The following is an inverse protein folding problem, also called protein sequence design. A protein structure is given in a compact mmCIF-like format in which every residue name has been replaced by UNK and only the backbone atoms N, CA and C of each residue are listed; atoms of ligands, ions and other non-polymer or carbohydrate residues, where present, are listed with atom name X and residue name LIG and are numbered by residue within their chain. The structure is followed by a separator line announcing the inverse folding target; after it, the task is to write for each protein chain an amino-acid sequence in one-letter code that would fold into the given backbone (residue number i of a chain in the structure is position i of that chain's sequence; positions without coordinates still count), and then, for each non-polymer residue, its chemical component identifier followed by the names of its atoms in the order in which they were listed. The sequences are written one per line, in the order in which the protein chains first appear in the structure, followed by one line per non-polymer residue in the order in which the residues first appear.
data_IF_859113849192
#
_entry.id   IF_859113849192
#
_cell.length_a   1.000
_cell.length_b   1.000
_cell.length_c   1.000
_cell.angle_alpha   90.00
_cell.angle_beta   90.00
_cell.angle_gamma   90.00
#
_symmetry.space_group_name_H-M   'P 1'
#
loop_
_entity.id
_entity.type
_entity.pdbx_description
1 polymer ?
#
# COMPACT_ATOMS: atom_id res chain seq x y z
N UNK A 1 12.17 0.53 -18.54
CA UNK A 1 12.14 2.02 -19.02
C UNK A 1 10.25 1.69 -19.37
N UNK A 2 10.02 0.72 -20.30
CA UNK A 2 8.98 0.80 -20.90
C UNK A 2 7.32 0.80 -19.94
N UNK A 3 7.49 -0.25 -19.16
CA UNK A 3 6.41 -0.22 -18.36
C UNK A 3 6.34 0.87 -17.12
N UNK A 4 7.03 1.78 -16.92
CA UNK A 4 6.93 3.20 -16.16
C UNK A 4 6.45 3.94 -16.52
N UNK A 5 6.76 4.31 -18.23
CA UNK A 5 5.95 5.30 -18.92
C UNK A 5 4.42 5.04 -18.88
N UNK A 6 3.99 3.16 -19.25
CA UNK A 6 2.94 3.02 -19.67
C UNK A 6 1.82 2.66 -18.76
N UNK A 7 2.42 3.15 -17.14
CA UNK A 7 1.81 3.08 -15.94
C UNK A 7 1.57 4.50 -15.95
N UNK A 8 2.13 5.33 -16.05
CA UNK A 8 1.99 6.98 -16.27
C UNK A 8 0.90 7.44 -17.25
N UNK A 9 1.06 6.52 -18.15
CA UNK A 9 0.28 6.93 -19.29
C UNK A 9 -1.44 6.43 -18.86
N UNK A 10 -1.70 5.47 -17.99
CA UNK A 10 -2.56 4.79 -18.09
C UNK A 10 -3.03 5.76 -16.89
N UNK A 11 -2.59 5.77 -15.60
CA UNK A 11 -2.97 6.66 -14.71
C UNK A 11 -3.79 8.09 -15.36
N UNK A 12 -2.96 8.90 -16.32
CA UNK A 12 -3.42 9.83 -16.87
C UNK A 12 -4.59 9.69 -17.64
N UNK A 13 -4.54 8.35 -18.56
CA UNK A 13 -6.06 8.71 -19.59
C UNK A 13 -7.09 7.99 -18.45
N UNK A 14 -6.81 7.41 -17.43
CA UNK A 14 -7.86 6.64 -16.29
C UNK A 14 -7.73 7.73 -15.05
N UNK A 15 -7.68 8.90 -15.39
CA UNK A 15 -7.50 9.97 -14.23
C UNK A 15 -9.22 9.93 -13.52
N UNK A 16 -10.14 10.67 -14.22
CA UNK A 16 -11.62 10.56 -13.98
C UNK A 16 -12.08 9.53 -13.17
N UNK A 17 -11.68 8.29 -13.59
CA UNK A 17 -12.01 6.78 -13.07
C UNK A 17 -11.31 6.78 -11.15
N UNK A 18 -10.21 7.32 -11.07
CA UNK A 18 -9.02 7.03 -10.02
C UNK A 18 -9.40 8.28 -9.07
N UNK A 19 -9.91 9.72 -9.73
CA UNK A 19 -10.53 10.82 -8.95
C UNK A 19 -11.49 10.07 -8.62
N UNK A 20 -12.45 9.20 -9.22
CA UNK A 20 -13.39 8.88 -8.35
C UNK A 20 -13.66 7.73 -6.92
N UNK A 21 -12.32 7.09 -7.31
CA UNK A 21 -12.04 5.76 -6.50
C UNK A 21 -11.47 6.61 -5.42
N UNK A 22 -10.30 7.73 -5.58
CA UNK A 22 -9.78 7.99 -4.23
C UNK A 22 -10.67 9.35 -3.83
N UNK A 23 -11.80 10.17 -4.21
CA UNK A 23 -12.57 10.20 -3.02
C UNK A 23 -13.59 9.61 -2.32
N UNK A 24 -14.00 8.32 -3.06
CA UNK A 24 -14.83 7.22 -2.44
C UNK A 24 -14.24 7.29 -0.90
N UNK A 25 -13.19 6.65 -1.39
CA UNK A 25 -11.69 5.74 -0.34
C UNK A 25 -11.89 7.16 1.18
N UNK A 26 -11.90 8.23 0.54
CA UNK A 26 -11.93 9.39 1.82
C UNK A 26 -12.99 9.75 2.14
N UNK A 27 -14.39 9.24 1.59
CA UNK A 27 -15.60 9.35 2.21
C UNK A 27 -15.26 8.48 3.27
N UNK A 28 -15.05 7.29 3.14
CA UNK A 28 -15.36 6.13 3.74
C UNK A 28 -14.68 6.33 5.33
N UNK A 29 -13.60 6.55 4.93
CA UNK A 29 -12.83 6.86 6.22
C UNK A 29 -13.21 7.89 7.13
N UNK A 30 -13.56 9.19 6.41
CA UNK A 30 -14.47 10.45 6.92
C UNK A 30 -15.76 10.15 7.64
N UNK A 31 -16.12 8.84 7.23
CA UNK A 31 -17.76 8.52 8.02
C UNK A 31 -17.50 8.10 8.96
N UNK A 32 -16.71 7.33 9.60
CA UNK A 32 -16.12 6.59 10.73
C UNK A 32 -15.18 7.60 11.53
N UNK A 33 -14.92 8.69 11.31
CA UNK A 33 -14.20 9.93 11.98
C UNK A 33 -12.70 8.94 12.12
N UNK A 34 -11.88 8.70 10.99
CA UNK A 34 -10.76 8.10 11.23
C UNK A 34 -9.74 9.41 11.40
N UNK A 35 -8.78 9.66 11.78
CA UNK A 35 -7.34 10.23 11.67
C UNK A 35 -6.37 9.81 11.40
N UNK A 36 -5.43 10.50 10.94
CA UNK A 36 -4.08 10.01 10.89
C UNK A 36 -2.94 11.10 12.19
N UNK A 37 -2.87 9.95 12.98
CA UNK A 37 -1.57 10.80 13.99
C UNK A 37 -3.22 11.51 14.92
N UNK A 38 -2.82 12.88 15.50
CA UNK A 38 -3.69 13.49 15.75
C UNK A 38 -4.24 14.03 15.37
N UNK A 39 -4.19 15.23 14.17
CA UNK A 39 -5.38 16.24 13.35
C UNK A 39 -5.30 15.81 12.23
N UNK A 40 -4.78 14.95 11.66
CA UNK A 40 -5.19 14.78 9.83
C UNK A 40 -6.04 14.06 9.92
N UNK A 41 -6.84 14.55 8.61
CA UNK A 41 -7.74 13.58 7.79
C UNK A 41 -6.85 12.32 7.26
N UNK A 42 -7.23 10.74 7.82
CA UNK A 42 -7.20 9.57 7.06
C UNK A 42 -6.79 9.70 5.37
N UNK A 43 -7.37 10.48 4.84
CA UNK A 43 -6.97 10.80 3.61
C UNK A 43 -5.97 11.33 3.17
N UNK A 44 -4.47 12.24 4.72
CA UNK A 44 -3.69 12.30 3.72
C UNK A 44 -2.87 10.94 4.30
N UNK A 45 -2.79 10.06 4.44
CA UNK A 45 -2.10 8.64 4.27
C UNK A 45 -2.69 8.18 3.53
N UNK A 46 -4.31 7.97 2.89
CA UNK A 46 -4.35 7.54 1.82
C UNK A 46 -3.38 8.05 0.72
N UNK A 47 -3.78 9.14 0.46
CA UNK A 47 -3.22 9.86 -0.86
C UNK A 47 -1.56 9.93 -0.74
N UNK A 48 -0.89 9.66 0.79
CA UNK A 48 0.62 9.29 0.25
C UNK A 48 0.98 7.78 0.12
N UNK A 49 0.01 6.97 0.19
CA UNK A 49 0.54 5.25 -0.18
C UNK A 49 -0.05 5.42 -1.70
N UNK A 50 -0.95 6.24 -2.11
CA UNK A 50 -1.29 6.43 -3.40
C UNK A 50 -0.17 6.77 -4.12
N UNK A 51 0.03 7.92 -4.01
CA UNK A 51 1.12 8.89 -4.61
C UNK A 51 2.65 7.38 -4.91
N UNK A 52 2.92 6.96 -3.49
CA UNK A 52 4.05 6.29 -4.18
C UNK A 52 3.92 5.26 -5.15
N UNK A 53 2.58 4.50 -4.95
CA UNK A 53 1.90 2.98 -5.78
C UNK A 53 2.43 4.32 -7.67
N UNK A 54 1.67 5.42 -7.34
CA UNK A 54 1.55 5.79 -8.53
C UNK A 54 2.99 6.20 -9.27
N UNK A 55 3.86 6.58 -8.68
CA UNK A 55 5.14 6.81 -8.77
C UNK A 55 6.24 5.49 -9.25
N UNK A 56 6.20 4.44 -8.43
CA UNK A 56 6.97 3.10 -8.67
C UNK A 56 6.27 2.15 -8.86
N UNK A 57 4.84 2.28 -9.07
CA UNK A 57 4.07 0.69 -9.87
C UNK A 57 4.33 0.29 -10.59
N UNK A 58 4.97 0.69 -12.15
CA UNK A 58 5.36 0.77 -13.51
C UNK A 58 6.83 -0.44 -13.08
N UNK A 59 7.26 -0.81 -11.84
CA UNK A 59 8.40 -1.30 -11.88
C UNK A 59 7.80 -2.83 -11.57
N UNK A 60 6.95 -3.00 -11.12
CA UNK A 60 6.38 -4.39 -10.75
C UNK A 60 5.03 -4.28 -11.47
N UNK A 61 3.95 -3.75 -11.89
CA UNK A 61 2.96 -3.09 -12.45
C UNK A 61 3.49 -3.36 -13.98
N UNK A 62 2.92 -5.23 -14.89
CA UNK A 62 3.28 -5.24 -16.28
C UNK A 62 2.36 -4.75 -17.23
N UNK A 63 0.83 -4.66 -16.70
CA UNK A 63 0.08 -5.01 -16.82
C UNK A 63 -1.27 -3.53 -17.13
N UNK A 64 -1.25 -2.61 -18.31
CA UNK A 64 -2.14 -1.77 -17.92
C UNK A 64 -2.89 -1.95 -17.46
N UNK A 65 -4.19 -3.19 -18.13
CA UNK A 65 -5.43 -3.64 -17.29
C UNK A 65 -5.30 -3.39 -16.20
N UNK A 66 -4.46 -3.90 -15.36
CA UNK A 66 -4.25 -4.33 -13.71
C UNK A 66 -4.29 -2.72 -12.92
N UNK A 67 -3.70 -1.55 -13.73
CA UNK A 67 -3.46 -0.23 -13.35
C UNK A 67 -4.56 0.45 -12.55
N UNK A 68 -5.58 0.49 -12.69
CA UNK A 68 -6.76 0.76 -12.01
C UNK A 68 -6.91 -0.09 -11.06
N UNK A 69 -7.21 -1.31 -10.69
CA UNK A 69 -7.30 -2.56 -9.67
C UNK A 69 -6.48 -1.61 -8.77
N UNK A 70 -5.15 -1.82 -9.18
CA UNK A 70 -3.79 -1.28 -8.02
C UNK A 70 -3.59 -0.09 -7.47
N UNK A 71 -4.45 1.07 -8.09
CA UNK A 71 -4.42 1.84 -7.75
C UNK A 71 -5.64 2.41 -6.28
N UNK A 72 -6.34 1.73 -6.57
CA UNK A 72 -7.82 1.39 -5.74
C UNK A 72 -7.40 0.57 -4.49
N UNK A 73 -6.49 -0.62 -4.92
CA UNK A 73 -6.08 -1.30 -3.35
C UNK A 73 -5.03 -0.49 -2.84
N UNK A 74 -4.67 0.92 -3.11
CA UNK A 74 -3.63 1.88 -2.63
C UNK A 74 -4.33 2.56 -1.67
N UNK A 75 -5.46 2.92 -2.33
CA UNK A 75 -6.67 4.15 -1.30
C UNK A 75 -6.91 3.54 -0.63
N UNK A 76 -8.01 2.25 -0.66
CA UNK A 76 -8.63 1.27 -0.01
C UNK A 76 -7.79 0.22 0.99
N UNK A 77 -6.70 0.34 0.81
CA UNK A 77 -5.89 -0.94 1.42
C UNK A 77 -6.60 -1.03 3.32
N UNK A 78 -6.76 0.10 3.48
CA UNK A 78 -6.78 0.06 5.21
C UNK A 78 -8.76 0.22 5.37
N UNK A 79 -9.17 0.14 4.37
CA UNK A 79 -11.31 0.14 4.20
C UNK A 79 -11.85 -0.63 5.16
N UNK A 80 -11.14 -2.07 5.09
CA UNK A 80 -11.49 -3.41 5.86
C UNK A 80 -11.48 -3.05 7.16
N UNK A 81 -10.03 -2.94 7.87
CA UNK A 81 -9.77 -3.07 8.63
C UNK A 81 -10.21 -1.22 9.94
N UNK A 82 -10.44 -0.59 9.24
CA UNK A 82 -10.69 0.83 9.74
C UNK A 82 -12.12 1.71 9.84
N UNK A 83 -12.53 1.17 7.74
CA UNK A 83 -13.90 2.30 7.43
C UNK A 83 -14.83 1.28 7.76
N UNK A 84 -15.13 0.06 8.08
CA UNK A 84 -16.11 -0.51 8.50
C UNK A 84 -16.79 -1.66 6.98
N UNK A 85 -16.34 -1.73 5.80
CA UNK A 85 -16.23 -2.13 4.87
C UNK A 85 -15.78 -3.76 5.01
N UNK A 86 -16.41 -4.71 4.48
CA UNK A 86 -16.50 -6.15 3.98
C UNK A 86 -15.70 -6.40 2.78
N UNK A 87 -15.22 -7.08 2.64
CA UNK A 87 -14.63 -7.90 1.49
C UNK A 87 -15.57 -7.13 0.08
N UNK A 88 -16.95 -7.30 0.55
CA UNK A 88 -18.10 -7.50 -0.90
C UNK A 88 -18.52 -6.34 -0.52
N UNK A 89 -17.92 -5.30 0.22
CA UNK A 89 -18.32 -4.36 -0.19
C UNK A 89 -17.09 -3.18 -0.52
N UNK A 90 -16.32 -3.40 -0.75
CA UNK A 90 -15.23 -3.22 -1.32
C UNK A 90 -15.06 -3.35 -2.88
N UNK A 91 -15.55 -4.81 -3.26
CA UNK A 91 -15.75 -5.67 -4.31
C UNK A 91 -17.17 -4.73 -5.63
N UNK A 92 -18.06 -4.59 -4.42
CA UNK A 92 -19.15 -3.76 -4.75
C UNK A 92 -18.89 -2.14 -5.43
N UNK A 93 -17.87 -1.60 -4.32
CA UNK A 93 -17.86 -0.71 -4.53
C UNK A 93 -16.44 -0.44 -5.95
N UNK A 94 -16.06 -1.24 -6.02
CA UNK A 94 -15.10 -1.08 -7.24
C UNK A 94 -15.93 -1.35 -8.65
N UNK A 95 -16.65 -2.36 -8.40
CA UNK A 95 -17.58 -2.38 -9.31
C UNK A 95 -18.69 -0.75 -9.62
N UNK A 96 -19.12 -0.39 -8.98
CA UNK A 96 -19.79 0.83 -8.66
C UNK A 96 -18.90 1.56 -9.22
N UNK A 97 -17.73 1.92 -9.38
CA UNK A 97 -17.05 3.35 -9.48
C UNK A 97 -16.08 2.82 -11.03
N UNK A 98 -16.59 1.85 -11.73
CA UNK A 98 -16.38 1.69 -12.92
C UNK A 98 -14.95 0.66 -13.98
N UNK A 99 -14.92 -0.09 -12.19
CA UNK A 99 -13.98 -1.51 -12.51
C UNK A 99 -14.58 -2.34 -12.95
N UNK A 100 -14.19 -2.99 -14.05
CA UNK A 100 -14.51 -4.49 -14.40
C UNK A 100 -14.66 -5.49 -13.08
N UNK A 101 -14.64 -6.55 -13.83
CA UNK A 101 -15.51 -7.69 -12.85
C UNK A 101 -13.63 -8.52 -12.51
N UNK A 102 -12.94 -8.44 -13.07
CA UNK A 102 -11.41 -8.95 -12.99
C UNK A 102 -10.97 -7.74 -11.91
N UNK A 103 -10.65 -6.30 -12.36
CA UNK A 103 -10.13 -5.95 -12.26
C UNK A 103 -11.02 -5.20 -10.34
N UNK A 104 -12.58 -5.73 -10.21
CA UNK A 104 -12.53 -4.91 -9.11
C UNK A 104 -12.79 -6.73 -8.48
N UNK A 105 -12.30 -7.78 -8.46
CA UNK A 105 -11.64 -8.91 -7.95
C UNK A 105 -10.47 -8.53 -7.16
N UNK A 106 -9.67 -8.20 -8.25
CA UNK A 106 -8.58 -8.37 -7.63
C UNK A 106 -7.67 -6.95 -6.66
N UNK A 107 -8.54 -5.59 -6.85
CA UNK A 107 -9.07 -4.63 -6.01
C UNK A 107 -9.48 -5.19 -4.60
N UNK A 108 -10.19 -6.00 -4.89
CA UNK A 108 -10.48 -6.51 -3.28
C UNK A 108 -9.47 -7.64 -2.76
N UNK A 109 -8.76 -8.41 -3.27
CA UNK A 109 -7.75 -9.22 -2.88
C UNK A 109 -6.58 -7.95 -2.44
N UNK A 110 -6.44 -7.22 -2.87
CA UNK A 110 -5.26 -6.60 -2.53
C UNK A 110 -5.83 -5.85 -1.17
N UNK A 111 -7.06 -5.56 -1.34
CA UNK A 111 -7.18 -4.99 0.41
C UNK A 111 -7.05 -5.45 1.58
N UNK A 112 -7.86 -6.63 0.82
CA UNK A 112 -7.89 -7.93 1.85
C UNK A 112 -6.54 -8.64 2.47
N UNK A 113 -5.60 -8.97 1.51
CA UNK A 113 -4.59 -9.02 1.83
C UNK A 113 -3.53 -8.14 2.89
N UNK A 114 -3.76 -7.20 2.64
CA UNK A 114 -3.40 -5.72 3.71
C UNK A 114 -4.17 -5.57 4.98
N UNK A 115 -5.22 -6.04 5.43
CA UNK A 115 -6.21 -6.27 6.76
C UNK A 115 -5.26 -7.24 7.30
N UNK A 116 -4.97 -6.34 8.63
CA UNK A 116 -4.25 -7.11 9.61
C UNK A 116 -5.37 -8.54 9.78
N UNK A 117 -4.98 -9.47 10.66
CA UNK A 117 -5.29 -10.64 11.54
C UNK A 117 -5.72 -9.83 12.64
N UNK A 118 -6.79 -10.73 13.40
CA UNK A 118 -7.19 -10.36 14.60
C UNK A 118 -6.07 -10.46 15.33
N UNK A 119 -5.96 -9.67 17.21
CA UNK A 119 -4.48 -9.81 17.58
C UNK A 119 -4.47 -8.77 18.64
N UNK A 120 -3.98 -8.97 19.66
CA UNK A 120 -3.57 -7.87 20.94
C UNK A 120 -2.32 -7.21 20.78
N UNK A 121 -1.75 -7.71 19.82
CA UNK A 121 0.09 -6.80 19.81
C UNK A 121 -0.33 -6.52 18.25
N UNK A 122 0.08 -5.85 17.96
CA UNK A 122 0.89 -5.46 16.28
C UNK A 122 1.62 -6.84 15.89
N UNK A 123 2.47 -7.38 16.27
CA UNK A 123 3.20 -8.50 16.37
C UNK A 123 2.01 -10.00 15.72
N UNK A 124 1.16 -10.01 16.78
CA UNK A 124 0.23 -11.15 16.43
C UNK A 124 -0.80 -10.53 15.29
N UNK A 125 -1.11 -9.17 15.05
CA UNK A 125 -2.21 -8.79 13.99
C UNK A 125 -0.91 -9.09 12.53
N UNK A 126 -0.05 -8.83 12.77
CA UNK A 126 1.31 -8.84 11.31
C UNK A 126 1.99 -10.23 11.54
N UNK A 127 1.28 -11.54 11.69
CA UNK A 127 1.89 -12.50 11.98
C UNK A 127 2.14 -13.09 10.53
N UNK A 128 2.75 -14.27 10.67
CA UNK A 128 2.87 -15.15 9.39
C UNK A 128 2.09 -15.46 8.21
N UNK A 129 1.03 -15.83 8.71
CA UNK A 129 0.14 -15.61 7.73
C UNK A 129 -0.38 -14.68 6.96
N UNK A 130 -0.24 -13.55 7.93
CA UNK A 130 -0.73 -12.14 7.15
C UNK A 130 0.68 -11.59 6.27
N UNK A 131 1.39 -11.97 6.36
CA UNK A 131 2.70 -11.90 5.07
C UNK A 131 2.63 -12.79 4.06
N UNK A 132 2.32 -14.34 4.70
CA UNK A 132 1.98 -14.87 3.30
C UNK A 132 1.27 -14.39 2.20
N UNK A 133 -0.54 -14.13 3.12
CA UNK A 133 -1.11 -13.65 2.16
C UNK A 133 -0.55 -12.51 1.31
N UNK A 134 0.23 -11.72 1.93
CA UNK A 134 0.71 -10.58 1.36
C UNK A 134 1.13 -11.00 -0.18
N UNK A 135 2.58 -11.96 0.13
CA UNK A 135 3.18 -12.63 -0.62
C UNK A 135 2.57 -13.07 -2.11
N UNK A 136 1.54 -13.67 -1.85
CA UNK A 136 0.58 -14.41 -2.28
C UNK A 136 -0.35 -13.86 -3.35
N UNK A 137 -0.28 -12.22 -3.43
CA UNK A 137 -1.49 -11.62 -3.53
C UNK A 137 -0.96 -10.46 -4.92
N UNK A 138 -0.85 -10.41 -5.76
CA UNK A 138 -0.66 -9.64 -6.85
C UNK A 138 -0.60 -8.61 -6.52
N UNK A 139 0.08 -7.65 -5.91
CA UNK A 139 0.70 -6.47 -5.90
C UNK A 139 0.66 -5.81 -4.53
N UNK A 140 -0.07 -6.88 -3.85
CA UNK A 140 0.05 -6.31 -2.48
C UNK A 140 1.02 -6.36 -1.48
N UNK A 141 2.35 -6.27 -1.91
CA UNK A 141 3.87 -6.32 -1.19
C UNK A 141 4.65 -5.09 -1.45
N UNK A 142 3.72 -4.65 -3.23
CA UNK A 142 4.56 -2.79 -3.13
C UNK A 142 3.39 -2.37 -2.19
N UNK A 143 1.85 -2.69 -2.28
CA UNK A 143 1.40 -1.57 -1.49
C UNK A 143 1.71 -2.09 -0.03
N UNK A 144 1.81 -2.77 0.62
CA UNK A 144 2.80 -2.20 1.82
C UNK A 144 3.51 -1.69 2.05
N UNK A 145 4.61 -1.66 1.18
CA UNK A 145 5.62 -1.09 1.16
C UNK A 145 5.23 0.41 1.19
N UNK A 146 4.44 0.78 0.33
CA UNK A 146 4.12 1.92 0.54
C UNK A 146 4.06 2.06 1.49
N UNK A 147 2.73 1.66 2.07
CA UNK A 147 2.22 1.82 3.26
C UNK A 147 2.80 2.23 4.22
N UNK A 148 4.02 1.65 4.37
CA UNK A 148 5.39 1.54 5.35
C UNK A 148 5.95 2.44 5.07
N UNK A 149 6.22 3.16 3.98
CA UNK A 149 6.96 4.15 3.74
C UNK A 149 6.08 5.55 3.82
N UNK A 150 5.02 5.95 3.45
CA UNK A 150 3.90 6.65 3.75
C UNK A 150 3.81 6.46 5.58
N UNK A 151 4.01 6.08 6.32
CA UNK A 151 4.32 5.97 8.14
C UNK A 151 5.58 6.72 8.44
N UNK A 152 6.63 6.00 7.82
CA UNK A 152 7.53 6.41 8.62
C UNK A 152 8.05 7.51 7.91
N UNK A 153 7.92 8.11 6.59
CA UNK A 153 8.10 9.93 6.06
C UNK A 153 6.73 11.05 7.28
N UNK A 154 5.44 10.20 7.84
CA UNK A 154 4.96 10.72 8.94
C UNK A 154 5.73 10.87 10.33
N UNK A 155 6.69 10.15 10.53
CA UNK A 155 7.20 9.95 11.86
C UNK A 155 8.30 10.49 11.91
N UNK A 156 8.93 10.89 10.62
CA UNK A 156 10.43 12.00 10.07
C UNK A 156 9.56 13.67 10.63
N UNK A 157 8.54 13.14 9.88
CA UNK A 157 8.05 14.94 9.33
C UNK A 157 7.94 15.76 10.94
N UNK A 158 7.05 14.89 12.24
CA UNK A 158 6.53 15.92 12.86
C UNK A 158 7.53 15.52 14.35
N UNK A 159 8.13 16.74 14.58
CA UNK A 159 9.01 16.76 16.04
C UNK A 159 8.16 16.37 17.31
N UNK A 160 7.96 15.40 17.45
CA UNK A 160 7.38 14.79 18.91
C UNK A 160 7.75 13.41 19.64
N UNK A 161 7.80 13.62 20.56
CA UNK A 161 8.74 12.38 21.12
C UNK A 161 8.00 11.06 20.72
N UNK A 162 6.78 10.67 20.77
CA UNK A 162 6.03 10.05 20.09
C UNK A 162 6.72 9.35 18.69
N UNK A 163 6.55 10.38 17.94
CA UNK A 163 7.07 10.35 16.44
C UNK A 163 8.35 10.35 17.13
N UNK A 164 9.72 9.98 17.23
CA UNK A 164 11.33 9.74 17.23
C UNK A 164 10.96 8.27 17.97
N UNK A 165 9.85 7.62 18.68
CA UNK A 165 10.04 6.21 19.22
C UNK A 165 9.35 5.97 17.93
N UNK A 166 8.30 6.11 17.13
CA UNK A 166 7.79 5.91 16.12
C UNK A 166 8.70 5.80 14.89
N UNK A 167 9.74 6.31 14.78
CA UNK A 167 10.85 6.26 13.73
C UNK A 167 11.49 5.11 14.15
N UNK A 168 12.09 5.07 15.61
CA UNK A 168 13.13 3.97 15.97
C UNK A 168 12.47 2.81 15.75
N UNK A 169 11.40 2.27 16.21
CA UNK A 169 10.28 1.14 16.09
C UNK A 169 10.36 0.87 14.77
N UNK A 170 9.74 1.56 13.74
CA UNK A 170 10.26 1.11 12.25
C UNK A 170 11.86 0.77 11.65
N UNK A 171 12.37 1.63 11.99
CA UNK A 171 14.54 1.17 11.80
C UNK A 171 14.50 -0.44 12.66
N UNK A 172 13.84 -0.84 13.80
CA UNK A 172 14.08 -1.95 14.51
C UNK A 172 13.66 -3.13 14.14
N UNK A 173 12.05 -2.56 13.41
CA UNK A 173 11.71 -3.62 12.79
C UNK A 173 11.67 -3.88 11.13
N UNK A 174 12.70 -2.91 10.20
CA UNK A 174 13.13 -3.33 9.37
C UNK A 174 13.46 -4.73 8.76
N UNK A 175 14.69 -5.07 9.22
CA UNK A 175 14.79 -6.45 9.10
C UNK A 175 13.86 -7.64 8.83
N UNK A 176 12.87 -7.77 10.10
CA UNK A 176 11.85 -8.22 9.96
C UNK A 176 10.91 -8.28 8.84
N UNK A 177 10.38 -6.89 8.77
CA UNK A 177 9.58 -6.34 8.18
C UNK A 177 9.72 -6.84 6.48
N UNK A 178 11.38 -6.50 5.94
CA UNK A 178 11.06 -7.06 4.60
C UNK A 178 11.58 -8.66 4.55
N UNK A 179 12.37 -8.77 5.55
CA UNK A 179 12.03 -10.88 5.18
C UNK A 179 10.70 -11.28 5.52
N UNK A 180 10.14 -10.48 5.42
CA UNK A 180 8.34 -11.33 5.79
C UNK A 180 8.08 -10.76 4.55
N UNK A 181 8.28 -9.40 3.87
CA UNK A 181 7.65 -8.95 2.79
C UNK A 181 8.09 -9.81 1.31
N UNK A 182 9.52 -9.77 1.11
CA UNK A 182 10.41 -10.57 0.12
C UNK A 182 9.77 -11.34 -0.72
N UNK A 183 9.28 -11.35 -2.02
CA UNK A 183 8.63 -12.16 -2.52
C UNK A 183 9.54 -13.43 -3.04
N UNK A 184 8.65 -14.58 -2.95
CA UNK A 184 9.08 -16.02 -2.91
C UNK A 184 8.83 -16.86 -4.62
N UNK A 185 8.80 -15.70 -5.76
CA UNK A 185 8.61 -15.56 -6.71
C UNK A 185 8.95 -15.02 -7.78
N UNK A 186 9.44 -15.05 -8.60
CA UNK A 186 9.74 -14.70 -9.94
C UNK A 186 9.08 -13.87 -10.87
N UNK A 187 7.55 -14.05 -10.60
CA UNK A 187 6.32 -13.11 -10.82
C UNK A 187 6.61 -11.46 -10.60
N UNK A 188 6.77 -10.56 -11.71
CA UNK A 188 6.98 -9.38 -11.03
C UNK A 188 6.08 -8.37 -10.43
N UNK A 189 4.66 -9.37 -10.22
CA UNK A 189 3.65 -8.94 -9.62
C UNK A 189 3.63 -8.99 -8.15
N UNK A 190 4.35 -9.69 -7.83
CA UNK A 190 4.65 -10.14 -6.55
C UNK A 190 5.91 -9.17 -6.00
N UNK A 191 6.59 -8.48 -7.06
CA UNK A 191 7.89 -7.60 -6.73
C UNK A 191 7.49 -6.59 -5.57
N UNK A 192 8.61 -6.51 -5.43
CA UNK A 192 9.01 -4.87 -4.16
C UNK A 192 9.09 -4.08 -5.56
N UNK A 193 9.22 -3.13 -5.62
CA UNK A 193 10.11 -1.84 -6.23
C UNK A 193 11.61 -1.24 -5.90
N UNK A 194 12.72 -1.66 -6.50
CA UNK A 194 13.93 -1.50 -5.96
C UNK A 194 13.94 0.22 -5.47
N UNK A 195 13.19 0.63 -6.45
CA UNK A 195 13.03 2.51 -5.83
C UNK A 195 12.69 2.48 -4.37
N UNK A 196 11.57 1.89 -4.19
CA UNK A 196 10.83 2.09 -2.95
C UNK A 196 11.51 1.17 -1.83
N UNK A 197 12.49 0.13 -1.66
CA UNK A 197 12.84 -0.39 -1.20
C UNK A 197 14.03 0.63 -0.79
N UNK A 198 14.86 0.86 -1.59
CA UNK A 198 16.27 2.01 -1.48
C UNK A 198 15.91 3.07 -0.83
N UNK A 199 14.61 3.65 -0.89
CA UNK A 199 13.78 4.67 -0.61
C UNK A 199 13.77 4.75 0.88
N UNK A 200 13.20 3.31 1.60
CA UNK A 200 12.76 3.64 2.77
C UNK A 200 14.21 3.21 3.75
N UNK A 201 15.39 2.49 3.42
CA UNK A 201 16.73 2.02 3.55
C UNK A 201 17.33 3.54 3.76
N UNK A 202 16.58 4.65 3.18
CA UNK A 202 17.43 6.36 3.33
C UNK A 202 16.66 6.55 4.27
N UNK A 203 15.34 6.89 4.37
CA UNK A 203 14.53 7.07 5.64
C UNK A 203 14.72 6.51 6.51
N UNK A 204 15.10 5.41 6.84
CA UNK A 204 15.47 4.40 8.01
C UNK A 204 16.97 4.69 7.97
N UNK A 205 18.10 5.41 7.68
CA UNK A 205 19.21 5.69 7.86
C UNK A 205 20.12 4.22 7.78
N UNK A 206 19.91 2.94 6.91
CA UNK A 206 20.74 2.28 7.35
C UNK A 206 20.77 1.61 5.53
N UNK A 207 21.66 0.67 5.39
CA UNK A 207 22.66 0.11 4.22
C UNK A 207 21.33 -0.66 3.44
N UNK A 208 21.35 0.11 2.53
CA UNK A 208 20.38 -0.65 1.21
C UNK A 208 21.65 -1.01 -0.28
N UNK A 209 22.53 -0.44 0.25
CA UNK A 209 23.16 -1.19 -1.19
C UNK A 209 23.42 -2.75 -1.67
N UNK A 210 24.24 -3.42 -1.02
CA UNK A 210 24.26 -5.00 -1.18
C UNK A 210 22.62 -5.61 -1.53
N UNK A 211 21.83 -5.01 -1.26
CA UNK A 211 20.32 -5.73 -1.10
C UNK A 211 19.47 -6.55 -2.27
N UNK A 212 20.11 -5.50 -3.77
CA UNK A 212 20.14 -5.81 -4.73
C UNK A 212 21.46 -6.62 -5.61
N UNK A 213 22.63 -7.03 -4.94
CA UNK A 213 23.82 -7.68 -5.37
C UNK A 213 23.65 -8.99 -5.48
N UNK A 214 23.95 -9.87 -5.92
CA UNK A 214 23.61 -11.35 -6.35
C UNK A 214 25.37 -11.84 -5.54
#
# INVERSE_FOLDING_TARGET
MECKTLFSEILERQSDLLERVRHAAHEAHAAVNQFYGRDLPYSYHLDGVAELVARYGGEVCTRAEDVPAVMFGAWFHDSIEDARLTYNDVRKRARSLGLDEAQAFMAAEIVYALTNEKGRTRVERAGVKYYEGIRATPYAPMVKLADRIANVRFSLRQASDYNHRMARVYREEWPHFLASLWPATDDPRMGLPQEMVLQLCELLGVDGKGMFED
#
